data_IF_819345197963
#
_entry.id   IF_819345197963
#
_cell.length_a   1.000
_cell.length_b   1.000
_cell.length_c   1.000
_cell.angle_alpha   90.00
_cell.angle_beta   90.00
_cell.angle_gamma   90.00
#
_symmetry.space_group_name_H-M   'P 1'
#
loop_
_entity.id
_entity.type
_entity.pdbx_description
1 polymer ?
#
# COMPACT_ATOMS: atom_id res chain seq x y z
N UNK A 1 4.52 22.32 24.16
CA UNK A 1 3.77 21.95 23.10
C UNK A 1 2.72 21.09 23.09
N UNK A 2 1.33 21.20 23.85
CA UNK A 2 0.50 19.81 23.19
C UNK A 2 1.13 18.96 22.05
N UNK A 3 1.37 17.43 22.07
CA UNK A 3 1.43 16.85 21.32
C UNK A 3 0.24 16.63 20.31
N UNK A 4 -0.90 16.92 20.04
CA UNK A 4 -1.96 17.11 19.26
C UNK A 4 -1.57 18.13 18.56
N UNK A 5 -0.99 19.25 18.68
CA UNK A 5 -0.94 20.20 18.28
C UNK A 5 0.27 20.78 17.30
N UNK A 6 0.97 19.71 18.09
CA UNK A 6 2.08 19.88 17.20
C UNK A 6 2.00 18.73 15.72
N UNK A 7 1.22 17.53 16.12
CA UNK A 7 1.23 16.74 14.60
C UNK A 7 0.27 17.21 13.79
N UNK A 8 -1.00 18.46 13.91
CA UNK A 8 -1.92 18.06 13.57
C UNK A 8 -1.29 19.73 12.26
N UNK A 9 0.03 20.15 12.66
CA UNK A 9 0.44 21.41 11.97
C UNK A 9 1.11 20.85 10.82
N UNK A 10 1.46 19.04 11.19
CA UNK A 10 2.35 18.75 9.98
C UNK A 10 1.17 18.03 8.64
N UNK A 11 -0.50 18.50 8.67
CA UNK A 11 -1.14 17.35 8.32
C UNK A 11 -1.91 18.83 7.75
N UNK A 12 -2.11 18.57 6.19
CA UNK A 12 -3.16 19.77 5.45
C UNK A 12 -4.28 19.24 5.54
N UNK A 13 -5.27 19.78 6.36
CA UNK A 13 -6.59 19.34 6.79
C UNK A 13 -7.55 20.18 5.99
N UNK A 14 -8.15 19.50 5.23
CA UNK A 14 -9.58 19.51 4.37
C UNK A 14 -10.49 19.42 4.41
N UNK A 15 -11.96 19.13 4.06
CA UNK A 15 -13.26 18.83 4.23
C UNK A 15 -13.03 17.26 4.50
N UNK A 16 -14.23 16.89 5.26
CA UNK A 16 -14.16 15.92 6.22
C UNK A 16 -14.22 14.40 4.53
N UNK A 17 -14.68 14.63 3.55
CA UNK A 17 -14.69 13.63 2.38
C UNK A 17 -13.12 13.26 1.33
N UNK A 18 -12.32 14.59 2.67
CA UNK A 18 -11.14 14.96 1.61
C UNK A 18 -10.12 14.23 2.52
N UNK A 19 -9.07 13.33 1.25
CA UNK A 19 -7.49 13.28 1.98
C UNK A 19 -6.89 14.23 2.71
N UNK A 20 -6.60 14.38 4.05
CA UNK A 20 -5.62 15.06 4.96
C UNK A 20 -4.00 14.90 4.73
N UNK A 21 -3.40 15.43 3.81
CA UNK A 21 -1.81 14.92 3.50
C UNK A 21 -0.81 14.91 4.91
N UNK A 22 -0.36 14.03 4.90
CA UNK A 22 0.83 14.19 5.72
C UNK A 22 1.67 14.95 5.03
N UNK A 23 2.61 16.36 5.87
CA UNK A 23 3.36 17.38 4.43
C UNK A 23 4.86 17.06 5.43
N UNK A 24 4.86 16.22 6.81
CA UNK A 24 5.82 15.76 6.96
C UNK A 24 6.89 14.42 6.16
N UNK A 25 7.95 14.46 6.63
CA UNK A 25 8.82 13.27 6.13
C UNK A 25 8.05 11.78 5.77
N UNK A 26 8.09 11.09 5.12
CA UNK A 26 7.29 9.47 4.48
C UNK A 26 8.52 8.77 4.43
N UNK A 27 8.20 7.28 4.70
CA UNK A 27 8.70 5.90 4.28
C UNK A 27 8.66 5.99 2.79
N UNK A 28 9.82 5.21 2.26
CA UNK A 28 10.09 4.53 0.88
C UNK A 28 8.46 4.02 0.25
N UNK A 29 7.39 3.84 1.45
CA UNK A 29 6.20 3.14 1.09
C UNK A 29 5.02 4.42 0.88
N UNK A 30 5.77 5.36 1.17
CA UNK A 30 4.48 7.09 0.81
C UNK A 30 3.78 6.77 2.69
N UNK A 31 3.68 6.47 3.39
CA UNK A 31 3.64 6.15 4.62
C UNK A 31 4.14 7.27 5.74
N UNK A 32 3.53 8.49 6.05
CA UNK A 32 4.10 10.03 6.68
C UNK A 32 4.40 9.02 8.27
N UNK A 33 5.47 9.53 8.33
CA UNK A 33 6.48 9.34 9.28
C UNK A 33 6.44 10.53 10.45
N UNK A 34 5.96 10.18 11.29
CA UNK A 34 5.95 11.46 12.62
C UNK A 34 7.31 11.04 13.78
N UNK A 35 7.98 12.01 14.25
CA UNK A 35 8.70 11.72 15.08
C UNK A 35 8.18 11.94 16.34
N UNK A 36 8.05 10.96 17.57
CA UNK A 36 7.56 10.89 18.69
C UNK A 36 9.05 11.08 19.85
N UNK A 37 9.16 12.12 20.29
CA UNK A 37 10.41 11.39 21.18
C UNK A 37 12.04 11.28 20.27
N UNK A 38 11.82 10.04 21.23
CA UNK A 38 13.14 9.27 20.47
C UNK A 38 12.85 8.44 19.44
N UNK A 39 11.13 7.90 19.55
CA UNK A 39 10.46 6.97 18.73
C UNK A 39 10.27 7.34 16.98
N UNK A 40 9.46 6.59 16.39
CA UNK A 40 8.64 6.85 15.03
C UNK A 40 7.94 5.96 15.19
N UNK A 41 6.94 7.14 14.61
CA UNK A 41 5.40 6.41 14.86
C UNK A 41 5.33 6.61 13.50
N UNK A 42 3.81 5.92 12.38
CA UNK A 42 3.38 6.22 11.76
C UNK A 42 2.35 7.54 11.71
N UNK A 43 2.31 8.19 10.88
CA UNK A 43 1.14 9.13 11.36
C UNK A 43 -0.13 9.03 10.64
N UNK A 44 -0.22 8.39 10.02
CA UNK A 44 -2.29 8.03 10.12
C UNK A 44 -2.49 7.44 11.22
N UNK A 45 -1.69 6.35 12.31
CA UNK A 45 -2.21 5.46 13.16
C UNK A 45 -1.95 6.89 14.37
N UNK A 46 -1.12 7.62 14.60
CA UNK A 46 -1.32 8.38 15.02
C UNK A 46 -1.94 9.79 14.87
N UNK A 47 -2.50 10.01 13.72
CA UNK A 47 -3.96 10.22 13.53
C UNK A 47 -5.58 10.08 14.30
N UNK A 48 -5.18 8.64 14.02
CA UNK A 48 -6.10 7.73 14.61
C UNK A 48 -5.95 7.86 16.47
N UNK A 49 -5.15 8.06 16.98
CA UNK A 49 -4.59 7.62 18.42
C UNK A 49 -5.32 9.11 18.79
N UNK A 50 -5.25 9.81 18.38
CA UNK A 50 -5.31 11.45 18.37
C UNK A 50 -6.65 11.78 18.32
N UNK A 51 -7.62 11.01 17.35
CA UNK A 51 -8.77 11.31 17.48
C UNK A 51 -10.09 10.21 17.85
N UNK A 52 -9.46 9.57 17.91
CA UNK A 52 -10.57 8.11 18.35
C UNK A 52 -10.10 6.73 19.79
N UNK A 53 -8.82 7.75 20.06
CA UNK A 53 -8.23 7.26 21.02
C UNK A 53 -7.11 5.36 20.80
N UNK A 54 -6.72 5.37 21.73
CA UNK A 54 -5.68 4.17 21.58
C UNK A 54 -6.16 2.62 20.38
N UNK A 55 -4.90 2.36 19.77
CA UNK A 55 -5.36 1.33 18.94
C UNK A 55 -4.67 0.03 19.70
N UNK A 56 -5.87 -0.71 19.14
CA UNK A 56 -5.61 -2.24 20.92
C UNK A 56 -4.90 -3.47 20.12
N UNK A 57 -4.06 -3.73 21.02
CA UNK A 57 -2.81 -4.69 20.96
C UNK A 57 -3.20 -5.67 19.67
N UNK A 58 -2.09 -6.25 18.64
CA UNK A 58 -2.26 -6.49 17.50
C UNK A 58 -3.43 -5.91 16.54
N UNK A 59 -3.62 -4.66 16.96
CA UNK A 59 -4.76 -4.30 15.43
C UNK A 59 -3.73 -2.91 14.79
N UNK A 60 -3.78 -2.88 13.53
CA UNK A 60 -3.60 -2.70 12.49
C UNK A 60 -4.58 -1.37 12.35
N UNK A 61 -3.94 0.24 11.80
CA UNK A 61 -4.32 1.16 11.56
C UNK A 61 -4.63 1.08 9.77
N UNK A 62 -5.74 1.08 8.79
CA UNK A 62 -5.88 1.26 7.24
C UNK A 62 -6.42 1.87 6.94
N UNK A 63 -6.17 2.31 5.38
CA UNK A 63 -6.91 3.25 4.75
C UNK A 63 -7.81 2.89 3.69
N UNK A 64 -9.13 3.30 4.20
CA UNK A 64 -10.42 2.91 3.11
C UNK A 64 -10.16 3.35 1.71
N UNK A 65 -9.04 4.83 1.76
CA UNK A 65 -8.79 6.10 0.74
C UNK A 65 -7.83 5.24 -0.35
N UNK A 66 -7.23 4.33 -0.10
CA UNK A 66 -6.02 3.98 -0.28
C UNK A 66 -4.78 4.91 -0.75
N UNK A 67 -4.86 5.73 0.44
CA UNK A 67 -4.19 7.03 0.20
C UNK A 67 -2.89 7.02 1.29
N UNK A 68 -1.74 6.57 1.15
CA UNK A 68 -0.83 5.98 2.40
C UNK A 68 -0.57 7.57 3.32
N UNK A 69 -0.13 8.51 2.67
CA UNK A 69 0.13 9.52 3.69
C UNK A 69 -0.87 10.14 4.27
N UNK A 70 -2.55 9.98 3.72
CA UNK A 70 -3.64 10.25 4.37
C UNK A 70 -3.66 10.25 5.91
N UNK A 71 -4.14 11.08 6.50
CA UNK A 71 -4.32 11.32 8.27
C UNK A 71 -5.35 12.03 8.24
N UNK A 72 -6.92 11.55 7.64
CA UNK A 72 -8.18 11.43 8.12
C UNK A 72 -8.90 10.88 8.83
N UNK A 73 -8.91 10.77 9.96
CA UNK A 73 -9.99 9.28 10.90
C UNK A 73 -10.35 9.07 10.30
N UNK A 74 -11.68 9.77 8.84
CA UNK A 74 -12.97 9.09 8.51
C UNK A 74 -12.47 8.09 7.03
N UNK A 75 -11.44 8.61 7.04
CA UNK A 75 -10.61 7.72 5.66
C UNK A 75 -9.99 5.90 6.44
N UNK A 76 -9.54 6.47 7.71
CA UNK A 76 -9.14 5.23 8.80
C UNK A 76 -10.18 4.28 9.09
N UNK A 77 -9.68 3.28 9.39
CA UNK A 77 -10.40 2.03 10.67
C UNK A 77 -9.65 1.01 10.68
N UNK A 78 -9.73 0.47 12.27
CA UNK A 78 -8.88 -0.03 12.86
C UNK A 78 -9.49 -1.69 12.41
N UNK A 79 -8.44 -2.71 11.72
CA UNK A 79 -8.78 -4.02 12.14
C UNK A 79 -7.98 -4.94 12.03
N UNK A 80 -7.60 -6.51 11.92
CA UNK A 80 -6.40 -7.08 11.98
C UNK A 80 -5.58 -7.21 10.85
N UNK A 81 -5.03 -8.13 10.58
CA UNK A 81 -3.58 -8.31 9.55
C UNK A 81 -4.84 -8.59 8.40
N UNK A 82 -5.32 -9.60 8.69
CA UNK A 82 -6.31 -10.75 7.99
C UNK A 82 -7.38 -9.46 7.44
N UNK A 83 -7.95 -8.54 8.37
CA UNK A 83 -8.94 -7.48 7.59
C UNK A 83 -7.75 -6.96 6.43
N UNK A 84 -6.83 -6.26 6.79
CA UNK A 84 -6.08 -5.58 5.79
C UNK A 84 -5.77 -6.30 4.65
N UNK A 85 -5.47 -7.54 5.16
CA UNK A 85 -5.09 -8.07 3.72
C UNK A 85 -6.50 -8.62 2.79
N UNK A 86 -7.45 -8.85 3.45
CA UNK A 86 -8.59 -9.01 2.75
C UNK A 86 -9.35 -7.93 1.89
N UNK A 87 -8.87 -6.66 2.31
CA UNK A 87 -9.06 -5.47 1.52
C UNK A 87 -8.59 -5.06 0.41
N UNK A 88 -6.72 -5.20 0.81
CA UNK A 88 -6.10 -5.55 -0.26
C UNK A 88 -6.46 -6.50 -1.46
N UNK A 89 -6.86 -7.47 -0.87
CA UNK A 89 -7.29 -8.56 -2.01
C UNK A 89 -8.55 -8.20 -2.84
N UNK A 90 -9.25 -7.47 -2.24
CA UNK A 90 -10.87 -6.86 -2.78
C UNK A 90 -10.39 -6.16 -3.82
N UNK A 91 -9.76 -5.29 -2.90
CA UNK A 91 -9.16 -4.02 -4.36
C UNK A 91 -8.09 -4.34 -5.02
N UNK A 92 -8.09 -5.37 -5.30
CA UNK A 92 -6.90 -5.82 -6.37
C UNK A 92 -5.76 -5.58 -6.38
N UNK A 93 -4.88 -4.75 -4.70
CA UNK A 93 -3.97 -4.48 -4.36
C UNK A 93 -2.49 -4.64 -4.12
N UNK A 94 -2.92 -6.20 -4.00
CA UNK A 94 -1.98 -7.30 -4.12
C UNK A 94 -0.65 -6.87 -5.25
N UNK A 95 0.24 -6.30 -4.55
CA UNK A 95 1.58 -6.03 -5.32
C UNK A 95 1.86 -7.59 -4.81
N UNK A 96 2.29 -8.44 -6.11
CA UNK A 96 3.61 -8.90 -5.86
C UNK A 96 4.87 -8.73 -5.16
N UNK A 97 5.52 -9.58 -4.74
CA UNK A 97 6.78 -9.18 -4.16
C UNK A 97 7.91 -8.19 -4.97
N UNK A 98 7.55 -8.74 -6.10
CA UNK A 98 8.27 -7.76 -7.25
C UNK A 98 7.90 -6.41 -7.22
N UNK A 99 6.60 -6.01 -7.32
CA UNK A 99 5.94 -4.81 -7.62
C UNK A 99 5.41 -4.76 -8.66
N UNK A 100 5.55 -5.68 -9.54
CA UNK A 100 4.67 -5.79 -11.05
C UNK A 100 3.55 -6.37 -10.98
N UNK A 101 2.18 -5.65 -10.87
CA UNK A 101 0.59 -6.24 -11.50
C UNK A 101 0.67 -6.26 -12.52
N UNK A 102 0.71 -7.83 -12.73
CA UNK A 102 0.34 -8.51 -14.52
C UNK A 102 -1.19 -8.42 -14.68
N UNK A 103 -1.48 -7.73 -15.65
CA UNK A 103 -3.01 -6.89 -16.05
C UNK A 103 -3.29 -8.56 -16.66
N UNK A 104 -4.22 -9.14 -16.54
CA UNK A 104 -4.89 -9.96 -17.73
C UNK A 104 -4.44 -10.06 -19.16
N UNK A 105 -4.48 -9.18 -19.55
CA UNK A 105 -3.51 -8.60 -21.08
C UNK A 105 -2.05 -8.93 -20.75
N UNK A 106 -1.85 -8.91 -20.15
CA UNK A 106 -0.24 -9.20 -19.96
C UNK A 106 0.10 -10.66 -19.74
N UNK A 107 -0.78 -11.16 -19.00
CA UNK A 107 -0.65 -12.74 -18.79
C UNK A 107 -0.93 -13.88 -20.04
N UNK A 108 -2.24 -13.18 -20.39
CA UNK A 108 -2.68 -13.67 -21.80
C UNK A 108 -1.37 -13.45 -23.43
N UNK A 109 -0.63 -12.25 -23.51
CA UNK A 109 0.39 -11.95 -23.92
C UNK A 109 1.72 -12.83 -23.67
N UNK A 110 2.07 -13.24 -22.64
CA UNK A 110 3.16 -14.26 -21.84
C UNK A 110 2.10 -15.76 -22.46
N UNK A 111 1.69 -16.28 -22.56
CA UNK A 111 1.17 -17.48 -23.04
C UNK A 111 1.44 -17.12 -24.66
N UNK A 112 0.77 -16.41 -25.12
CA UNK A 112 0.83 -16.52 -26.62
C UNK A 112 2.11 -16.63 -27.53
N UNK A 113 3.05 -15.54 -26.61
CA UNK A 113 4.45 -15.76 -27.08
C UNK A 113 5.16 -16.72 -26.54
N UNK A 114 4.94 -17.71 -25.41
CA UNK A 114 5.35 -18.82 -25.50
C UNK A 114 4.81 -20.01 -26.20
N UNK A 115 3.73 -19.50 -26.81
CA UNK A 115 2.71 -20.66 -27.89
C UNK A 115 3.71 -20.51 -29.34
N UNK A 116 4.09 -19.38 -29.62
CA UNK A 116 4.96 -19.21 -30.73
C UNK A 116 6.35 -19.30 -30.54
N UNK A 117 6.64 -20.12 -29.39
CA UNK A 117 8.56 -20.55 -29.30
C UNK A 117 9.05 -19.31 -29.04
N UNK A 118 8.68 -17.98 -28.13
CA UNK A 118 10.00 -17.13 -28.01
C UNK A 118 10.45 -17.70 -26.65
N UNK A 119 11.72 -17.09 -26.05
CA UNK A 119 12.07 -17.61 -24.99
C UNK A 119 11.84 -17.10 -23.98
N UNK A 120 12.00 -17.43 -22.78
CA UNK A 120 11.53 -16.88 -21.61
C UNK A 120 12.18 -15.45 -21.27
N UNK A 121 13.40 -14.98 -21.64
CA UNK A 121 13.93 -13.78 -21.48
C UNK A 121 13.44 -13.09 -22.11
N UNK A 122 13.77 -12.73 -23.84
CA UNK A 122 12.39 -12.08 -24.89
C UNK A 122 11.13 -11.84 -24.16
N UNK A 123 10.60 -12.57 -23.94
CA UNK A 123 9.06 -12.32 -23.53
C UNK A 123 9.38 -11.44 -22.23
N UNK A 124 10.49 -11.73 -21.29
CA UNK A 124 10.23 -10.72 -19.94
C UNK A 124 10.38 -9.52 -20.43
N UNK A 125 11.49 -8.99 -21.49
CA UNK A 125 11.96 -8.05 -21.82
C UNK A 125 10.75 -7.01 -22.60
N UNK A 126 9.84 -7.64 -23.34
CA UNK A 126 8.77 -7.31 -24.34
C UNK A 126 7.95 -6.59 -23.20
N UNK A 127 7.55 -7.95 -21.77
CA UNK A 127 6.32 -7.32 -21.33
C UNK A 127 6.93 -6.44 -20.31
N UNK A 128 8.43 -5.96 -19.80
CA UNK A 128 8.44 -5.35 -18.39
C UNK A 128 8.19 -5.87 -17.29
N UNK A 129 9.13 -7.40 -18.01
CA UNK A 129 8.89 -8.07 -16.43
C UNK A 129 10.14 -8.69 -16.16
N UNK A 130 10.64 -9.54 -14.87
CA UNK A 130 12.03 -10.67 -15.10
C UNK A 130 11.37 -11.98 -15.69
N UNK A 131 12.64 -12.56 -15.83
CA UNK A 131 12.18 -13.77 -16.43
C UNK A 131 12.04 -15.10 -15.10
N UNK A 132 12.10 -14.85 -14.09
CA UNK A 132 11.38 -15.63 -13.11
C UNK A 132 10.26 -15.54 -12.93
N UNK A 133 9.35 -13.96 -12.92
CA UNK A 133 8.34 -13.87 -13.54
C UNK A 133 7.21 -14.69 -14.24
N UNK A 134 8.07 -14.26 -15.13
CA UNK A 134 7.64 -15.04 -16.82
C UNK A 134 7.59 -16.47 -16.64
N UNK A 135 8.56 -17.14 -16.04
CA UNK A 135 8.57 -18.81 -15.75
C UNK A 135 7.63 -19.29 -14.76
N UNK A 136 7.20 -18.12 -13.34
CA UNK A 136 5.81 -18.44 -12.54
C UNK A 136 4.87 -18.20 -13.17
N UNK A 137 4.29 -17.49 -13.66
CA UNK A 137 3.35 -17.43 -14.74
C UNK A 137 3.01 -18.92 -15.68
N UNK A 138 4.25 -19.20 -16.39
CA UNK A 138 4.08 -20.45 -17.29
C UNK A 138 3.57 -21.50 -16.46
N UNK A 139 4.20 -21.79 -15.08
CA UNK A 139 4.35 -22.50 -14.00
C UNK A 139 2.16 -23.00 -13.49
N UNK A 140 2.08 -21.60 -13.67
CA UNK A 140 0.53 -22.36 -13.06
C UNK A 140 0.56 -21.21 -11.59
N UNK A 141 1.49 -20.56 -11.19
CA UNK A 141 1.48 -20.14 -9.56
C UNK A 141 1.17 -18.69 -9.78
N UNK A 142 0.58 -18.57 -8.64
CA UNK A 142 0.13 -17.63 -8.08
C UNK A 142 0.91 -15.79 -8.64
N UNK A 143 0.67 -15.01 -9.17
CA UNK A 143 1.44 -14.23 -9.39
C UNK A 143 0.91 -13.03 -9.39
#
# INVERSE_FOLDING_TARGET
>A
MNTDARFWRHVDRRGPDVCWLWLGGRYRNGYGRYRLGVGRALAHRMAWELSRGAVPSGAVVCHRCNTPPCCNPGHLFVGSIADNNRDMSAKARCRNQYGVQLSPGVLAAIRAMTSLGLRQTDIAQRVGASQALVSRVLRGERV
#
